data_IF_969210980755
#
_entry.id   IF_969210980755
#
_cell.length_a   1.000
_cell.length_b   1.000
_cell.length_c   1.000
_cell.angle_alpha   90.00
_cell.angle_beta   90.00
_cell.angle_gamma   90.00
#
_symmetry.space_group_name_H-M   'P 1'
#
loop_
_entity.id
_entity.type
_entity.pdbx_description
1 polymer ?
#
# COMPACT_ATOMS: atom_id res chain seq x y z
N UNK A 1 -12.12 -0.70 7.83
CA UNK A 1 -12.31 -0.13 6.87
C UNK A 1 -10.62 -0.78 6.04
N UNK A 2 -10.56 -0.82 5.28
CA UNK A 2 -9.92 -1.52 3.19
C UNK A 2 -8.51 -1.10 3.77
N UNK A 3 -7.75 -2.70 3.77
CA UNK A 3 -6.36 -1.95 3.95
C UNK A 3 -5.77 -1.61 2.12
N UNK A 4 -4.82 0.01 2.17
CA UNK A 4 -4.29 0.16 1.52
C UNK A 4 -2.40 0.24 0.98
N UNK A 5 -2.24 0.04 0.14
CA UNK A 5 -0.89 -0.06 -0.42
C UNK A 5 -0.15 1.88 -0.31
N UNK A 6 -1.46 2.36 -1.21
CA UNK A 6 -1.09 4.00 -1.58
C UNK A 6 -2.44 4.81 -1.41
N UNK A 7 -1.99 6.01 -1.39
CA UNK A 7 -3.57 6.92 -1.09
C UNK A 7 -3.12 7.95 -1.93
N UNK A 8 -3.92 8.22 -3.03
CA UNK A 8 -3.93 10.00 -3.60
C UNK A 8 -4.64 10.98 -3.67
N UNK A 9 -4.25 12.26 -3.47
CA UNK A 9 -5.19 13.04 -3.02
C UNK A 9 -5.93 13.50 -4.80
N UNK A 10 -6.84 13.47 -5.45
CA UNK A 10 -7.13 13.96 -6.08
C UNK A 10 -7.67 15.59 -6.21
N UNK A 11 -8.33 16.25 -7.16
CA UNK A 11 -9.09 17.77 -6.91
C UNK A 11 -10.23 17.61 -5.61
N UNK A 12 -10.73 18.19 -4.74
CA UNK A 12 -11.86 18.71 -4.24
C UNK A 12 -12.36 17.35 -3.27
N UNK A 13 -10.79 17.05 -2.62
CA UNK A 13 -10.96 16.17 -1.22
C UNK A 13 -11.11 14.49 -1.71
N UNK A 14 -11.01 14.24 -3.00
CA UNK A 14 -11.42 13.14 -3.62
C UNK A 14 -10.16 11.94 -3.58
N UNK A 15 -10.29 11.04 -3.08
CA UNK A 15 -9.04 9.92 -2.77
C UNK A 15 -8.58 9.18 -3.67
N UNK A 16 -7.67 8.88 -4.40
CA UNK A 16 -7.48 7.44 -4.82
C UNK A 16 -7.18 6.81 -4.09
N UNK A 17 -7.63 5.51 -3.85
CA UNK A 17 -7.15 3.86 -3.06
C UNK A 17 -6.75 3.29 -3.98
N UNK A 18 -5.52 2.80 -3.91
CA UNK A 18 -4.84 1.85 -4.47
C UNK A 18 -4.73 0.42 -2.92
N UNK A 19 -5.85 -0.55 -3.39
CA UNK A 19 -5.70 -1.56 -2.34
C UNK A 19 -4.17 -2.13 -2.03
N UNK A 20 -3.81 -2.47 -0.98
CA UNK A 20 -2.92 -2.95 -0.56
C UNK A 20 -2.59 -4.80 -0.98
N UNK A 21 -3.95 -5.69 -1.17
CA UNK A 21 -4.23 -6.68 -2.29
C UNK A 21 -3.39 -6.59 -3.47
N UNK A 22 -3.87 -5.70 -4.23
CA UNK A 22 -4.50 -5.56 -5.47
C UNK A 22 -2.50 -5.69 -5.73
N UNK A 23 -2.07 -4.27 -5.16
CA UNK A 23 -0.80 -3.95 -5.24
C UNK A 23 0.22 -4.95 -4.77
N UNK A 24 0.13 -6.13 -3.74
CA UNK A 24 0.70 -7.03 -3.41
C UNK A 24 0.98 -8.31 -4.94
N UNK A 25 -0.78 -8.41 -5.12
CA UNK A 25 -1.00 -9.40 -5.96
C UNK A 25 0.20 -8.97 -7.95
N UNK A 26 -0.46 -7.73 -8.17
CA UNK A 26 0.35 -7.49 -9.23
C UNK A 26 2.25 -6.66 -8.91
N UNK A 27 2.46 -6.25 -7.97
CA UNK A 27 4.06 -6.21 -7.95
C UNK A 27 4.62 -8.20 -7.75
N UNK A 28 4.38 -8.91 -7.38
CA UNK A 28 4.35 -9.92 -7.63
C UNK A 28 4.41 -10.54 -8.74
N UNK A 29 3.31 -10.52 -9.61
CA UNK A 29 3.23 -10.91 -10.52
C UNK A 29 4.52 -10.57 -11.48
N UNK A 30 4.33 -9.54 -11.58
CA UNK A 30 5.76 -7.79 -12.27
C UNK A 30 7.18 -8.44 -12.12
N UNK A 31 7.14 -9.07 -10.95
CA UNK A 31 8.58 -8.81 -10.12
C UNK A 31 8.95 -10.48 -10.44
N UNK A 32 7.82 -11.51 -11.08
CA UNK A 32 8.22 -12.93 -11.36
C UNK A 32 8.62 -12.60 -12.43
N UNK A 33 7.13 -11.82 -13.55
CA UNK A 33 8.04 -11.74 -14.92
C UNK A 33 9.30 -11.27 -15.15
N UNK A 34 10.19 -10.64 -14.41
CA UNK A 34 11.46 -10.02 -14.65
C UNK A 34 12.44 -11.00 -14.01
N UNK A 35 11.98 -11.80 -13.39
CA UNK A 35 13.06 -12.78 -12.99
C UNK A 35 12.79 -14.18 -13.65
N UNK A 36 11.91 -14.41 -14.21
CA UNK A 36 11.41 -15.80 -15.50
C UNK A 36 13.16 -15.64 -16.67
N UNK A 37 14.05 -14.79 -16.62
CA UNK A 37 14.82 -14.73 -17.47
C UNK A 37 16.05 -15.50 -16.97
N UNK A 38 15.85 -15.19 -15.70
CA UNK A 38 16.99 -15.63 -14.88
C UNK A 38 16.48 -17.37 -13.79
N UNK A 39 15.91 -17.85 -14.22
CA UNK A 39 15.09 -18.92 -13.43
C UNK A 39 14.35 -18.60 -11.77
N UNK A 40 14.71 -17.90 -11.76
CA UNK A 40 13.93 -17.05 -10.12
C UNK A 40 12.48 -16.73 -10.21
N UNK A 41 11.94 -16.75 -10.87
CA UNK A 41 10.61 -16.25 -10.97
C UNK A 41 9.76 -16.32 -9.38
N UNK A 42 9.49 -18.20 -9.28
CA UNK A 42 9.13 -18.17 -7.98
C UNK A 42 9.63 -17.76 -6.55
N UNK A 43 10.88 -17.28 -6.70
CA UNK A 43 11.46 -16.17 -5.46
C UNK A 43 11.08 -14.98 -5.57
N UNK A 44 11.32 -14.28 -6.87
CA UNK A 44 10.57 -12.56 -6.90
C UNK A 44 8.88 -12.53 -6.59
N UNK A 45 8.00 -13.90 -7.11
CA UNK A 45 6.84 -13.56 -6.61
C UNK A 45 6.43 -13.58 -5.06
N UNK A 46 7.48 -14.45 -4.75
CA UNK A 46 7.39 -14.64 -2.84
C UNK A 46 7.76 -13.30 -2.46
N UNK A 47 8.97 -12.45 -2.88
CA UNK A 47 9.20 -11.43 -2.15
C UNK A 47 8.72 -10.19 -2.88
N UNK A 48 7.69 -10.21 -3.95
CA UNK A 48 7.14 -9.56 -3.85
C UNK A 48 5.57 -9.19 -3.49
N UNK A 49 5.24 -10.37 -3.24
CA UNK A 49 4.03 -10.70 -2.17
C UNK A 49 4.07 -10.18 -0.52
N UNK A 50 5.39 -10.68 0.02
CA UNK A 50 6.11 -10.26 1.08
C UNK A 50 6.68 -8.75 1.71
N UNK A 51 6.86 -8.46 0.78
CA UNK A 51 7.67 -6.77 0.90
C UNK A 51 7.01 -5.99 1.79
N UNK A 52 5.56 -5.85 1.62
CA UNK A 52 4.61 -5.08 2.52
C UNK A 52 3.95 -5.35 3.01
N UNK A 53 4.08 -6.87 3.39
CA UNK A 53 3.44 -7.53 4.52
C UNK A 53 2.66 -6.39 5.58
N UNK A 54 3.41 -6.36 5.86
CA UNK A 54 3.56 -5.60 7.25
C UNK A 54 2.52 -4.04 7.29
N UNK A 55 1.98 -3.42 6.19
CA UNK A 55 0.71 -2.51 5.65
C UNK A 55 -0.60 -2.91 6.38
N UNK A 56 -0.41 -4.38 6.42
CA UNK A 56 -1.93 -5.10 6.98
C UNK A 56 -2.15 -4.23 8.35
N UNK A 57 -0.98 -4.03 8.94
CA UNK A 57 -0.94 -3.92 10.23
C UNK A 57 -1.23 -1.99 10.81
N UNK A 58 -2.38 -2.66 11.70
CA UNK A 58 -3.68 -1.51 11.80
C UNK A 58 -3.13 0.17 11.92
N UNK A 59 -2.27 -0.08 12.96
CA UNK A 59 -1.20 0.97 12.84
C UNK A 59 -0.90 1.99 11.97
N UNK A 60 -0.18 0.91 11.42
CA UNK A 60 0.55 1.33 9.70
C UNK A 60 -0.61 2.06 8.89
N UNK A 61 -1.59 1.30 8.57
CA UNK A 61 -3.06 1.55 7.91
C UNK A 61 -3.38 3.67 8.71
N UNK A 62 -3.94 3.53 10.02
CA UNK A 62 -3.53 4.53 10.64
C UNK A 62 -2.31 5.68 10.14
N UNK A 63 -1.03 5.33 10.06
CA UNK A 63 0.42 6.20 9.68
C UNK A 63 -0.19 6.38 7.95
N UNK A 64 -0.57 5.71 7.08
CA UNK A 64 -0.75 6.22 5.90
C UNK A 64 -1.90 7.19 5.40
N UNK A 65 -2.93 7.09 6.36
CA UNK A 65 -3.80 7.87 6.34
C UNK A 65 -3.99 9.03 6.76
N UNK A 66 -3.50 9.23 7.94
CA UNK A 66 -2.66 10.45 8.51
C UNK A 66 -1.89 11.36 7.50
N UNK A 67 -0.62 10.49 7.10
CA UNK A 67 0.85 11.06 6.76
C UNK A 67 0.05 11.58 4.97
N UNK A 68 -1.15 10.88 3.90
CA UNK A 68 -1.34 11.27 2.79
C UNK A 68 -2.32 12.38 3.24
N UNK A 69 -2.71 12.81 3.76
CA UNK A 69 -3.96 13.65 4.00
C UNK A 69 -5.44 13.11 4.46
N UNK A 70 -5.61 11.94 4.63
CA UNK A 70 -6.98 11.54 5.33
C UNK A 70 -7.10 12.02 7.08
N UNK A 71 -7.43 13.12 7.22
CA UNK A 71 -7.70 13.67 8.89
C UNK A 71 -8.12 15.26 8.48
N UNK A 72 -9.08 15.79 8.53
CA UNK A 72 -9.69 16.79 8.85
C UNK A 72 -10.22 16.57 10.36
N UNK A 73 -8.54 17.15 11.13
CA UNK A 73 -8.90 17.11 12.70
C UNK A 73 -9.42 18.47 12.47
N UNK A 74 -10.74 18.40 12.69
CA UNK A 74 -11.39 19.52 14.10
C UNK A 74 -10.13 19.06 15.54
N UNK A 75 -9.22 20.69 15.26
CA UNK A 75 -8.46 20.96 16.17
C UNK A 75 -8.85 20.82 17.72
N UNK A 76 -9.10 19.61 18.23
CA UNK A 76 -9.12 19.62 19.29
C UNK A 76 -8.19 19.97 20.42
N UNK A 77 -7.20 21.21 20.22
CA UNK A 77 -6.19 21.59 20.65
C UNK A 77 -5.93 20.89 22.59
N UNK A 78 -4.66 19.96 22.03
CA UNK A 78 -4.24 19.67 23.70
C UNK A 78 -2.79 19.33 23.08
N UNK A 79 -1.73 20.14 23.68
CA UNK A 79 -0.02 20.36 23.80
C UNK A 79 0.34 20.78 22.79
#
# INVERSE_FOLDING_TARGET
MKPVAHLRQLEDSVWEEHSLHDHLMHVAELAGRFAKEFGNADWLQAAGLLHDLGKFNPTWQEYIRRNNGDYSEEDDGQD
#
